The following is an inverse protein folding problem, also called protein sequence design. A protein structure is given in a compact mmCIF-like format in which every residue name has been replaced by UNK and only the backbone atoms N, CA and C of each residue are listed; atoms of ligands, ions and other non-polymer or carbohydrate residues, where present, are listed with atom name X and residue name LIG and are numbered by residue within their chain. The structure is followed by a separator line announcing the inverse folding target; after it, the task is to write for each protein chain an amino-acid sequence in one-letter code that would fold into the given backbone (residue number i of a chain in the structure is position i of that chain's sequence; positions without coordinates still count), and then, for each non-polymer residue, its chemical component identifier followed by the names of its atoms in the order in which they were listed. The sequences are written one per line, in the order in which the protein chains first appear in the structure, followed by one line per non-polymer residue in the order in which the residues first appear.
data_IF_709328748345
#
_entry.id   IF_709328748345
#
_cell.length_a   1.000
_cell.length_b   1.000
_cell.length_c   1.000
_cell.angle_alpha   90.00
_cell.angle_beta   90.00
_cell.angle_gamma   90.00
#
_symmetry.space_group_name_H-M   'P 1'
#
loop_
_entity.id
_entity.type
_entity.pdbx_description
1 polymer ?
#
# COMPACT_ATOMS: atom_id res chain seq x y z
N UNK A 1 17.27 -9.07 13.62
CA UNK A 1 15.62 -8.76 12.83
C UNK A 1 15.76 -9.62 11.51
N UNK A 2 14.90 -10.60 11.51
CA UNK A 2 14.20 -11.62 10.45
C UNK A 2 13.30 -10.83 9.88
N UNK A 3 13.03 -11.02 8.33
CA UNK A 3 11.84 -10.53 7.81
C UNK A 3 10.65 -10.62 8.13
N UNK A 4 9.85 -11.85 9.14
CA UNK A 4 8.80 -12.25 10.10
C UNK A 4 8.85 -11.61 11.26
N UNK A 5 10.07 -10.96 11.45
CA UNK A 5 10.66 -10.31 13.12
C UNK A 5 9.64 -8.27 12.52
N UNK A 6 10.05 -8.15 11.35
CA UNK A 6 9.97 -7.04 10.60
C UNK A 6 8.63 -6.80 10.16
N UNK A 7 7.63 -8.22 9.88
CA UNK A 7 6.22 -7.91 9.95
C UNK A 7 5.57 -7.45 11.06
N UNK A 8 6.03 -8.63 11.64
CA UNK A 8 5.20 -8.38 13.05
C UNK A 8 5.13 -7.30 14.04
N UNK A 9 6.41 -6.56 13.76
CA UNK A 9 6.84 -5.23 14.33
C UNK A 9 5.56 -3.70 13.79
N UNK A 10 5.46 -4.19 12.17
CA UNK A 10 4.63 -3.13 11.41
C UNK A 10 3.13 -3.64 11.94
N UNK A 11 2.72 -4.98 11.79
CA UNK A 11 1.21 -4.85 12.05
C UNK A 11 0.49 -4.42 13.49
N UNK A 12 1.81 -4.37 14.48
CA UNK A 12 1.63 -4.21 15.59
C UNK A 12 1.64 -2.55 16.04
N UNK A 13 2.23 -2.04 15.41
CA UNK A 13 2.94 -0.57 15.49
C UNK A 13 2.28 0.37 14.62
N UNK A 14 2.39 0.04 13.61
CA UNK A 14 2.07 1.16 12.27
C UNK A 14 0.84 1.60 12.41
N UNK A 15 1.26 3.16 12.25
CA UNK A 15 0.12 3.87 12.47
C UNK A 15 -1.17 4.04 11.46
N UNK A 16 -0.96 3.24 10.06
CA UNK A 16 -1.72 3.23 9.22
C UNK A 16 -2.76 1.97 9.45
N UNK A 17 -2.46 0.86 9.89
CA UNK A 17 -3.30 0.14 10.49
C UNK A 17 -4.21 -0.01 11.93
N UNK A 18 -3.37 0.84 12.66
CA UNK A 18 -4.79 1.77 13.71
C UNK A 18 -5.63 2.58 13.30
N UNK A 19 -5.41 3.40 12.24
CA UNK A 19 -6.40 4.39 11.75
C UNK A 19 -7.69 4.00 11.52
N UNK A 20 -7.71 2.37 11.02
CA UNK A 20 -8.79 1.78 10.66
C UNK A 20 -9.97 1.68 12.02
N UNK A 21 -8.93 1.71 13.48
CA UNK A 21 -9.38 1.18 14.08
C UNK A 21 -10.85 2.64 14.53
N UNK A 22 -9.90 3.63 13.99
CA UNK A 22 -10.53 5.26 14.36
C UNK A 22 -11.80 5.54 12.86
N UNK A 23 -11.68 4.81 11.70
CA UNK A 23 -12.19 4.69 10.82
C UNK A 23 -13.52 4.39 11.71
N UNK A 24 -13.61 3.16 11.70
CA UNK A 24 -14.45 2.05 12.36
C UNK A 24 -15.34 2.83 13.47
N UNK A 25 -14.78 3.44 14.24
CA UNK A 25 -15.37 4.68 15.48
C UNK A 25 -15.93 5.30 14.84
N UNK A 26 -15.58 6.31 14.12
CA UNK A 26 -16.34 7.39 13.05
C UNK A 26 -17.73 7.04 12.86
N UNK A 27 -17.66 5.62 11.89
CA UNK A 27 -18.64 5.10 11.18
C UNK A 27 -19.52 4.48 11.72
N UNK A 28 -19.66 4.23 12.80
CA UNK A 28 -20.19 3.68 14.24
C UNK A 28 -21.12 4.76 14.26
N UNK A 29 -20.47 6.16 14.93
CA UNK A 29 -21.14 7.07 15.16
C UNK A 29 -22.02 7.32 13.89
N UNK A 30 -21.08 7.61 12.72
CA UNK A 30 -22.39 7.97 11.47
C UNK A 30 -23.50 6.88 11.78
N UNK A 31 -23.51 5.75 11.87
CA UNK A 31 -24.41 4.79 11.83
C UNK A 31 -25.43 4.86 12.82
N UNK A 32 -24.99 5.41 14.26
CA UNK A 32 -26.01 6.07 15.40
C UNK A 32 -26.79 6.92 14.97
N UNK A 33 -25.92 7.95 14.38
CA UNK A 33 -26.76 9.33 14.29
C UNK A 33 -27.81 9.03 12.82
N UNK A 34 -27.30 8.01 12.04
CA UNK A 34 -28.36 7.56 10.70
C UNK A 34 -29.79 6.60 11.34
N UNK A 35 -29.77 6.20 12.39
CA UNK A 35 -30.67 5.83 13.25
C UNK A 35 -31.62 6.64 13.82
N UNK A 36 -31.05 8.06 14.06
CA UNK A 36 -32.32 9.45 14.66
C UNK A 36 -33.40 9.17 13.62
N UNK A 37 -34.52 9.36 14.10
CA UNK A 37 -35.80 9.52 13.72
C UNK A 37 -35.88 11.24 13.63
N UNK A 38 -36.06 11.90 12.71
CA UNK A 38 -37.04 13.25 13.08
C UNK A 38 -36.92 13.79 14.12
N UNK A 39 -36.84 14.74 14.66
CA UNK A 39 -37.36 15.22 16.33
C UNK A 39 -38.34 16.16 16.74
N UNK A 40 -39.04 15.59 17.77
CA UNK A 40 -39.72 16.80 18.15
C UNK A 40 -39.42 17.67 18.37
N UNK A 41 -40.56 18.95 17.23
CA UNK A 41 -40.01 20.31 17.93
C UNK A 41 -41.13 21.11 18.41
N UNK A 42 -41.25 21.89 19.34
CA UNK A 42 -41.78 22.67 20.45
C UNK A 42 -41.93 24.19 19.97
N UNK A 43 -42.91 24.39 18.97
CA UNK A 43 -43.28 25.76 18.56
C UNK A 43 -44.14 26.54 19.59
N UNK A 44 -44.03 27.36 19.80
CA UNK A 44 -44.69 28.88 20.26
C UNK A 44 -45.04 29.95 19.47
N UNK A 45 -46.07 30.42 18.93
CA UNK A 45 -46.40 31.42 17.93
C UNK A 45 -47.54 32.33 18.48
N UNK A 46 -47.12 33.66 18.00
CA UNK A 46 -48.45 34.74 18.71
C UNK A 46 -48.62 35.58 17.61
N UNK A 47 -49.77 35.40 17.19
CA UNK A 47 -50.41 35.98 16.15
C UNK A 47 -51.45 37.49 16.60
N UNK A 48 -51.72 38.27 15.77
CA UNK A 48 -52.12 39.30 16.29
C UNK A 48 -51.68 40.01 17.14
N UNK A 49 -50.81 40.18 17.62
CA UNK A 49 -50.25 40.87 18.70
C UNK A 49 -49.40 42.38 18.05
N UNK A 50 -49.58 44.16 18.79
CA UNK A 50 -48.72 44.78 18.35
C UNK A 50 -49.40 45.61 17.36
N UNK A 51 -50.72 45.21 16.59
CA UNK A 51 -51.24 45.65 15.34
C UNK A 51 -51.82 47.06 15.54
N UNK A 52 -52.81 47.21 14.55
CA UNK A 52 -54.09 48.54 14.50
C UNK A 52 -55.32 47.60 14.14
N UNK A 53 -56.63 48.80 14.99
CA UNK A 53 -57.78 47.95 15.10
C UNK A 53 -57.77 46.83 15.91
N UNK A 54 -58.53 45.85 15.74
CA UNK A 54 -58.82 44.45 16.81
C UNK A 54 -57.94 43.73 17.21
N UNK A 55 -56.57 43.88 16.39
CA UNK A 55 -55.07 43.34 16.90
C UNK A 55 -54.06 44.44 17.97
N UNK A 56 -54.99 45.85 17.89
CA UNK A 56 -54.24 46.46 18.43
C UNK A 56 -53.84 46.14 20.27
N UNK A 57 -52.52 46.25 20.67
CA UNK A 57 -52.10 45.86 22.00
C UNK A 57 -52.30 43.88 21.79
N UNK A 58 -52.53 43.45 23.15
CA UNK A 58 -52.81 42.21 23.22
C UNK A 58 -54.01 41.94 23.23
N UNK A 59 -55.64 42.86 22.96
CA UNK A 59 -56.49 42.33 22.94
C UNK A 59 -57.09 41.65 22.32
N UNK A 60 -56.39 41.55 20.80
CA UNK A 60 -56.91 40.02 19.84
C UNK A 60 -55.93 39.15 20.01
N UNK A 61 -54.88 39.46 20.74
CA UNK A 61 -53.92 38.07 21.11
C UNK A 61 -53.87 36.50 20.73
N UNK A 62 -53.40 36.03 19.72
CA UNK A 62 -53.66 34.55 20.09
C UNK A 62 -52.17 33.78 20.10
N UNK A 63 -52.48 33.00 21.04
CA UNK A 63 -50.78 32.13 21.69
C UNK A 63 -51.11 30.64 21.00
N UNK A 64 -50.77 30.40 20.21
CA UNK A 64 -50.32 28.87 20.17
C UNK A 64 -49.24 28.14 20.24
N UNK A 65 -49.40 27.41 21.24
CA UNK A 65 -48.29 26.30 21.97
C UNK A 65 -48.40 24.99 20.97
N UNK A 66 -47.31 24.42 20.30
CA UNK A 66 -48.09 23.41 19.46
C UNK A 66 -46.23 22.69 20.05
N UNK A 67 -46.89 21.46 19.26
CA UNK A 67 -45.86 20.11 18.88
C UNK A 67 -45.81 19.56 17.68
N UNK A 68 -45.03 19.78 16.77
CA UNK A 68 -44.62 18.79 15.47
C UNK A 68 -43.45 18.20 15.47
N UNK A 69 -43.51 17.14 14.05
CA UNK A 69 -42.61 16.15 13.50
C UNK A 69 -43.07 16.05 12.29
N UNK A 70 -41.49 15.21 11.78
CA UNK A 70 -41.91 14.45 10.22
C UNK A 70 -41.87 13.14 10.47
N UNK A 71 -43.03 12.75 10.21
CA UNK A 71 -43.54 10.88 9.67
C UNK A 71 -42.71 10.95 8.35
N UNK A 72 -41.41 10.19 8.87
CA UNK A 72 -40.91 9.75 7.67
C UNK A 72 -41.18 8.45 7.37
N UNK A 73 -41.41 8.24 5.73
CA UNK A 73 -42.17 7.19 4.78
C UNK A 73 -41.43 6.83 3.96
N UNK A 74 -41.89 5.40 3.37
CA UNK A 74 -41.13 4.65 2.25
C UNK A 74 -39.52 4.27 2.90
N UNK A 75 -39.75 4.13 4.24
CA UNK A 75 -38.14 2.90 4.36
C UNK A 75 -37.03 3.85 4.73
N UNK A 76 -37.03 5.08 4.76
CA UNK A 76 -36.13 6.14 4.60
C UNK A 76 -34.83 5.93 5.89
N UNK A 77 -35.25 5.91 7.04
CA UNK A 77 -34.61 5.39 7.99
C UNK A 77 -33.85 4.33 7.57
N UNK A 78 -34.33 2.92 7.42
CA UNK A 78 -33.77 1.71 7.13
C UNK A 78 -32.70 1.59 6.03
N UNK A 79 -33.02 2.80 5.13
CA UNK A 79 -32.08 2.93 3.86
C UNK A 79 -30.79 3.78 4.19
N UNK A 80 -31.00 4.58 5.18
CA UNK A 80 -30.00 5.45 5.87
C UNK A 80 -29.15 4.47 6.26
N UNK A 81 -29.42 3.79 7.35
CA UNK A 81 -28.81 2.58 8.13
C UNK A 81 -28.33 1.40 7.54
N UNK A 82 -29.39 0.52 6.50
CA UNK A 82 -28.71 0.28 5.53
C UNK A 82 -26.99 0.58 4.97
N UNK A 83 -26.96 1.67 4.47
CA UNK A 83 -25.84 2.69 3.75
C UNK A 83 -24.82 2.78 4.81
N UNK A 84 -24.89 3.48 5.72
CA UNK A 84 -23.91 3.29 6.85
C UNK A 84 -23.53 2.27 7.55
N UNK A 85 -23.90 1.35 7.27
CA UNK A 85 -23.42 -0.46 8.03
C UNK A 85 -22.82 -0.53 6.76
N UNK A 86 -22.82 -0.81 5.78
CA UNK A 86 -22.42 -1.20 4.27
C UNK A 86 -20.69 -0.42 4.23
N UNK A 87 -20.92 0.95 4.47
CA UNK A 87 -19.56 1.67 4.72
C UNK A 87 -18.51 0.60 6.02
N UNK A 88 -19.21 0.48 6.82
CA UNK A 88 -18.46 -0.14 8.01
C UNK A 88 -18.23 -1.55 7.57
N UNK A 89 -18.79 -2.76 6.90
CA UNK A 89 -18.54 -3.39 6.35
C UNK A 89 -17.13 -3.86 5.20
N UNK A 90 -16.84 -2.85 4.72
CA UNK A 90 -15.84 -2.39 3.93
C UNK A 90 -14.33 -2.35 4.53
N UNK A 91 -14.60 -1.82 5.67
CA UNK A 91 -13.18 -1.69 6.44
C UNK A 91 -12.30 -2.88 6.03
N UNK A 92 -12.81 -3.89 6.66
CA UNK A 92 -11.89 -5.40 6.96
C UNK A 92 -11.39 -5.70 5.71
N UNK A 93 -11.74 -5.99 4.50
CA UNK A 93 -11.33 -5.93 3.58
C UNK A 93 -10.18 -4.58 2.79
N UNK A 94 -10.30 -3.60 3.18
CA UNK A 94 -9.90 -2.47 2.87
C UNK A 94 -8.40 -2.53 3.61
N UNK A 95 -8.68 -2.95 5.04
CA UNK A 95 -7.63 -2.97 5.80
C UNK A 95 -6.61 -4.18 5.53
N UNK A 96 -6.76 -5.54 5.17
CA UNK A 96 -6.33 -6.14 4.16
C UNK A 96 -5.42 -6.04 3.43
N UNK A 97 -6.06 -5.34 2.19
CA UNK A 97 -5.41 -4.81 1.52
C UNK A 97 -4.42 -3.60 1.47
N UNK A 98 -4.80 -3.35 2.72
CA UNK A 98 -3.83 -1.91 2.72
C UNK A 98 -2.55 -2.86 3.89
N UNK A 99 -2.85 -3.88 4.42
CA UNK A 99 -1.84 -4.48 5.29
C UNK A 99 -1.15 -5.52 4.02
N UNK A 100 -1.51 -6.26 3.33
CA UNK A 100 -0.77 -6.79 2.10
C UNK A 100 0.14 -5.55 1.52
N UNK A 101 0.41 -4.50 1.16
CA UNK A 101 0.84 -3.21 0.44
C UNK A 101 1.99 -3.19 1.82
N UNK A 102 1.45 -2.63 3.08
CA UNK A 102 3.03 -2.62 3.99
C UNK A 102 3.76 -3.59 4.34
N UNK A 103 2.75 -4.83 3.99
CA UNK A 103 4.10 -6.16 4.25
C UNK A 103 4.87 -5.80 2.65
N UNK A 104 4.30 -5.73 1.79
CA UNK A 104 5.13 -5.32 0.46
C UNK A 104 6.03 -4.38 0.60
N UNK A 105 6.00 -3.62 1.43
CA UNK A 105 6.54 -2.41 1.65
C UNK A 105 8.06 -2.60 2.71
N UNK A 106 7.41 -3.54 3.60
CA UNK A 106 8.63 -3.90 4.53
C UNK A 106 9.36 -4.92 3.87
N UNK A 107 9.09 -5.94 2.68
CA UNK A 107 9.99 -6.81 2.61
C UNK A 107 11.04 -6.71 1.31
N UNK A 108 10.17 -4.71 0.40
CA UNK A 108 11.05 -4.14 -0.18
C UNK A 108 12.34 -3.42 -0.03
N UNK A 109 11.83 -2.96 1.58
CA UNK A 109 12.84 -1.98 2.17
C UNK A 109 13.90 -3.13 3.24
N UNK A 110 13.72 -4.47 3.66
CA UNK A 110 14.20 -5.64 4.24
C UNK A 110 15.46 -5.80 3.18
N UNK A 111 14.84 -6.02 1.69
CA UNK A 111 15.88 -6.21 0.73
C UNK A 111 16.91 -5.30 0.48
N UNK A 112 16.62 -4.27 0.56
CA UNK A 112 17.50 -2.88 0.30
C UNK A 112 18.69 -2.86 1.28
N UNK A 113 18.31 -2.98 2.69
CA UNK A 113 19.25 -3.52 3.35
C UNK A 113 20.39 -4.91 2.86
N UNK A 114 19.80 -5.90 2.70
CA UNK A 114 20.33 -7.24 2.06
C UNK A 114 21.03 -6.59 1.27
N UNK A 115 20.47 -6.16 0.29
CA UNK A 115 21.42 -5.76 -0.89
C UNK A 115 22.34 -4.58 -1.00
N UNK A 116 22.74 -3.82 0.20
CA UNK A 116 23.31 -2.90 0.61
C UNK A 116 24.62 -3.43 1.61
N UNK A 117 24.61 -4.84 2.36
CA UNK A 117 25.32 -5.55 2.88
C UNK A 117 25.71 -6.09 1.67
N UNK A 118 25.31 -6.75 1.25
CA UNK A 118 25.77 -7.46 0.09
C UNK A 118 26.65 -6.85 -0.79
N UNK A 119 26.07 -5.53 -1.67
CA UNK A 119 27.10 -4.65 -2.45
C UNK A 119 28.92 -4.48 -1.51
N UNK A 120 28.74 -4.05 -0.39
CA UNK A 120 29.60 -4.13 0.45
C UNK A 120 30.77 -5.18 1.18
N UNK A 121 30.27 -6.42 0.63
CA UNK A 121 30.94 -7.82 0.52
C UNK A 121 31.99 -7.61 -0.71
N UNK A 122 30.86 -7.41 -1.94
CA UNK A 122 31.58 -8.18 -2.88
C UNK A 122 32.49 -6.24 -2.96
N UNK A 123 32.46 -5.41 -2.57
CA UNK A 123 33.57 -4.13 -2.74
C UNK A 123 35.03 -4.52 -1.54
N UNK A 124 34.53 -5.24 -0.64
CA UNK A 124 35.49 -5.89 0.31
C UNK A 124 36.62 -7.15 -0.18
N UNK A 125 35.87 -7.95 -1.50
CA UNK A 125 36.41 -8.63 -2.31
C UNK A 125 37.32 -8.12 -3.05
N UNK A 126 36.96 -7.35 -3.70
CA UNK A 126 37.71 -6.32 -4.63
C UNK A 126 39.04 -5.73 -4.30
N UNK A 127 38.78 -5.08 -2.77
CA UNK A 127 39.64 -4.34 -2.39
C UNK A 127 40.74 -5.02 -2.12
N UNK A 128 40.39 -6.32 -1.84
CA UNK A 128 41.19 -7.49 -1.07
C UNK A 128 42.17 -7.93 -2.36
N UNK A 129 41.36 -7.76 -3.91
CA UNK A 129 42.16 -8.31 -4.91
C UNK A 129 43.35 -7.08 -5.68
N UNK A 130 42.91 -5.59 -5.45
CA UNK A 130 43.65 -4.40 -5.63
C UNK A 130 44.59 -4.30 -4.53
N UNK A 131 44.83 -4.85 -3.82
CA UNK A 131 45.54 -5.12 -2.11
C UNK A 131 47.00 -5.92 -3.59
N UNK A 132 46.55 -6.98 -3.57
CA UNK A 132 47.34 -7.77 -4.32
C UNK A 132 47.75 -7.30 -5.82
N UNK A 133 46.97 -6.65 -6.14
CA UNK A 133 47.31 -6.13 -7.65
C UNK A 133 48.65 -4.84 -7.32
N UNK A 134 48.54 -4.01 -6.24
CA UNK A 134 49.40 -2.88 -5.94
C UNK A 134 50.82 -3.92 -5.80
N UNK A 135 50.67 -4.55 -4.75
CA UNK A 135 51.43 -5.31 -3.88
C UNK A 135 52.68 -6.01 -5.29
N UNK A 136 51.88 -6.32 -6.45
CA UNK A 136 52.32 -6.95 -7.50
C UNK A 136 53.46 -5.90 -8.21
N UNK A 137 52.54 -4.76 -8.60
CA UNK A 137 53.05 -3.64 -9.14
C UNK A 137 54.14 -3.28 -8.79
N UNK A 138 54.45 -3.18 -7.34
CA UNK A 138 55.57 -2.73 -6.53
C UNK A 138 56.53 -3.18 -6.57
N UNK A 139 56.20 -5.25 -6.49
CA UNK A 139 57.30 -5.54 -6.78
C UNK A 139 58.21 -5.64 -7.93
N UNK A 140 57.19 -5.90 -9.42
CA UNK A 140 57.86 -5.22 -10.39
C UNK A 140 58.55 -4.11 -10.88
N UNK A 141 57.98 -2.79 -10.38
CA UNK A 141 58.99 -1.44 -10.19
C UNK A 141 60.13 -1.69 -9.42
N UNK A 142 60.34 -2.44 -8.31
CA UNK A 142 61.40 -2.41 -7.58
C UNK A 142 62.63 -3.31 -8.15
N UNK A 143 62.19 -4.43 -9.26
CA UNK A 143 62.87 -5.46 -10.12
C UNK A 143 63.22 -4.68 -11.37
N UNK A 144 62.84 -3.34 -11.52
CA UNK A 144 63.03 -2.69 -12.67
C UNK A 144 62.32 -3.32 -13.89
N UNK A 145 61.16 -3.80 -13.66
CA UNK A 145 60.85 -4.71 -14.74
C UNK A 145 59.20 -3.73 -15.03
N UNK A 146 58.83 -2.39 -14.38
CA UNK A 146 57.64 -2.14 -14.32
C UNK A 146 57.93 -0.60 -14.45
N UNK A 147 57.05 0.42 -14.92
CA UNK A 147 56.88 2.09 -14.59
C UNK A 147 56.38 2.13 -13.56
N UNK A 148 56.98 2.94 -12.83
CA UNK A 148 55.78 4.00 -11.53
C UNK A 148 54.85 4.00 -12.13
N UNK A 149 54.15 4.61 -13.41
CA UNK A 149 52.88 4.65 -13.84
C UNK A 149 52.02 3.53 -13.39
N UNK A 150 52.74 2.24 -13.66
CA UNK A 150 51.63 1.21 -13.18
C UNK A 150 51.46 0.96 -11.68
N UNK A 151 52.09 1.17 -10.93
CA UNK A 151 51.52 1.46 -9.35
C UNK A 151 51.08 2.20 -9.31
N UNK A 152 51.07 3.57 -9.11
CA UNK A 152 49.80 4.53 -9.62
C UNK A 152 48.44 4.20 -9.95
N UNK A 153 48.30 3.54 -10.93
CA UNK A 153 47.27 3.18 -11.54
C UNK A 153 46.95 2.45 -10.37
N UNK A 154 47.56 1.29 -9.78
CA UNK A 154 47.17 0.25 -9.38
C UNK A 154 46.34 0.77 -7.46
N UNK A 155 47.42 1.78 -7.63
CA UNK A 155 46.90 3.03 -6.19
C UNK A 155 45.16 3.55 -6.45
N UNK A 156 45.33 4.07 -7.57
CA UNK A 156 44.11 4.87 -7.93
C UNK A 156 42.98 4.02 -8.10
N UNK A 157 43.11 2.75 -8.67
CA UNK A 157 41.85 1.65 -8.76
C UNK A 157 41.79 1.09 -7.31
N UNK A 158 42.78 0.57 -6.36
CA UNK A 158 42.42 0.66 -4.64
C UNK A 158 41.77 1.55 -4.03
N UNK A 159 42.23 2.80 -4.42
CA UNK A 159 41.51 3.96 -3.43
C UNK A 159 39.64 4.10 -4.09
N UNK A 160 39.05 3.53 -5.54
CA UNK A 160 38.04 3.76 -6.12
C UNK A 160 37.80 2.49 -5.43
N UNK A 161 37.94 1.10 -5.21
CA UNK A 161 37.28 0.18 -4.73
C UNK A 161 37.21 0.70 -3.31
N UNK A 162 38.03 1.51 -2.18
CA UNK A 162 37.65 1.64 -0.91
C UNK A 162 36.34 2.77 -0.90
N UNK A 163 36.61 3.94 -1.46
CA UNK A 163 35.66 4.33 -1.94
C UNK A 163 34.25 4.02 -1.86
N UNK A 164 34.16 3.02 -2.78
CA UNK A 164 32.68 1.76 -3.65
C UNK A 164 32.46 1.36 -2.00
N UNK A 165 33.45 0.62 -0.87
CA UNK A 165 33.07 0.25 0.00
C UNK A 165 32.05 1.30 1.08
N UNK A 166 32.74 2.38 0.91
CA UNK A 166 32.45 3.31 2.02
C UNK A 166 30.99 3.39 1.71
N UNK A 167 31.09 4.02 0.31
CA UNK A 167 29.58 3.95 -0.27
C UNK A 167 28.72 2.85 0.49
N UNK A 168 28.98 1.80 0.15
CA UNK A 168 28.01 0.45 0.40
C UNK A 168 27.61 0.57 2.06
N UNK A 169 28.67 1.00 2.83
CA UNK A 169 28.28 0.85 4.18
C UNK A 169 27.48 1.94 4.51
N UNK A 170 27.41 3.15 3.89
CA UNK A 170 26.49 4.36 4.71
C UNK A 170 25.61 4.03 3.80
N UNK A 171 25.05 3.22 2.64
CA UNK A 171 23.99 2.84 1.99
C UNK A 171 23.18 1.63 2.78
N UNK A 172 23.94 0.84 3.31
CA UNK A 172 23.32 -0.12 4.28
C UNK A 172 23.10 0.30 5.77
N UNK A 173 23.44 1.54 6.30
CA UNK A 173 22.95 2.51 7.67
C UNK A 173 21.75 3.18 6.66
N UNK A 174 22.00 3.84 5.95
CA UNK A 174 20.57 4.62 5.49
C UNK A 174 19.06 3.43 5.47
N UNK A 175 19.45 2.27 4.89
CA UNK A 175 18.66 1.48 4.35
C UNK A 175 17.84 0.66 5.84
N UNK A 176 18.53 0.52 6.75
CA UNK A 176 18.10 0.15 8.17
C UNK A 176 17.57 1.05 8.77
N UNK A 177 17.83 2.46 9.27
CA UNK A 177 17.43 3.70 9.05
C UNK A 177 15.82 3.59 8.64
N UNK A 178 15.67 3.53 7.29
CA UNK A 178 14.98 3.89 6.36
C UNK A 178 14.12 2.72 6.84
N UNK A 179 14.54 1.57 6.80
CA UNK A 179 13.57 -0.05 7.71
C UNK A 179 12.89 0.16 8.40
N UNK A 180 13.65 0.83 9.64
CA UNK A 180 12.70 0.73 10.81
C UNK A 180 11.95 1.97 11.24
N UNK A 181 11.82 3.03 10.50
CA UNK A 181 10.93 4.05 10.45
C UNK A 181 9.39 3.32 10.28
N UNK A 182 9.53 2.48 9.21
CA UNK A 182 8.23 1.58 9.15
C UNK A 182 7.55 1.19 10.68
N UNK A 183 8.07 1.57 12.08
CA UNK A 183 7.50 0.91 13.36
C UNK A 183 8.19 2.27 14.06
N UNK A 184 8.21 3.47 13.62
CA UNK A 184 8.73 4.49 14.22
C UNK A 184 10.09 4.47 14.96
N UNK A 185 10.95 3.28 14.83
CA UNK A 185 12.25 3.85 15.40
C UNK A 185 13.43 4.23 14.58
N UNK A 186 14.07 5.45 15.53
CA UNK A 186 14.57 6.46 14.69
C UNK A 186 16.42 6.73 15.04
N UNK A 187 16.22 5.46 15.67
CA UNK A 187 17.93 4.41 15.74
C UNK A 187 18.23 3.58 15.72
N UNK A 188 17.94 2.80 14.47
CA UNK A 188 18.14 1.48 14.76
C UNK A 188 19.43 0.50 15.40
N UNK A 189 19.18 -0.04 16.45
CA UNK A 189 20.47 -1.16 16.82
C UNK A 189 20.35 -2.47 15.86
N UNK A 190 19.95 -2.91 15.27
CA UNK A 190 19.44 -4.37 14.98
C UNK A 190 20.17 -4.48 13.53
N UNK A 191 20.85 -6.09 13.17
CA UNK A 191 21.17 -6.40 12.09
C UNK A 191 20.89 -7.13 11.44
N UNK A 192 20.39 -7.00 10.11
CA UNK A 192 19.44 -8.12 9.37
C UNK A 192 20.10 -9.60 9.06
N UNK A 193 19.24 -10.72 9.21
CA UNK A 193 20.02 -11.46 9.33
C UNK A 193 20.31 -11.87 7.77
N UNK A 194 21.31 -12.27 7.53
CA UNK A 194 21.58 -12.22 6.56
C UNK A 194 21.22 -13.61 5.40
N UNK A 195 20.51 -13.27 4.68
CA UNK A 195 20.06 -14.03 3.77
C UNK A 195 20.44 -14.30 2.32
N UNK A 196 20.56 -15.39 1.54
CA UNK A 196 21.77 -15.64 0.33
C UNK A 196 20.12 -14.75 -1.39
N UNK A 197 20.73 -13.72 -1.67
CA UNK A 197 19.88 -13.38 -2.64
C UNK A 197 19.83 -13.87 -3.96
N UNK A 198 20.46 -14.99 -4.18
CA UNK A 198 20.85 -15.42 -5.35
C UNK A 198 20.45 -16.75 -5.24
N UNK A 199 19.66 -16.95 -4.37
CA UNK A 199 18.78 -18.47 -4.20
C UNK A 199 17.38 -18.10 -4.27
N UNK A 200 16.88 -18.14 -5.72
CA UNK A 200 15.58 -17.87 -6.13
C UNK A 200 14.85 -18.71 -6.12
N UNK A 201 13.41 -18.37 -5.50
CA UNK A 201 12.28 -19.59 -5.37
C UNK A 201 11.87 -19.60 -6.38
N UNK A 202 11.19 -21.04 -6.91
CA UNK A 202 10.54 -21.16 -7.61
C UNK A 202 8.97 -20.96 -8.04
N UNK A 203 8.13 -20.05 -8.76
CA UNK A 203 6.93 -19.59 -8.86
C UNK A 203 5.99 -20.26 -9.91
N UNK A 204 4.97 -20.32 -9.63
CA UNK A 204 4.04 -21.00 -10.53
C UNK A 204 4.11 -20.49 -11.47
N UNK A 205 3.08 -20.99 -12.37
CA UNK A 205 2.94 -20.93 -14.02
C UNK A 205 2.19 -19.75 -14.25
N UNK A 206 2.23 -19.11 -15.29
CA UNK A 206 1.51 -17.52 -15.42
C UNK A 206 -0.04 -18.00 -15.00
N UNK A 207 -0.44 -18.93 -15.59
CA UNK A 207 -2.10 -19.32 -16.00
C UNK A 207 -2.82 -19.56 -13.96
N UNK A 208 -1.59 -20.22 -13.61
CA UNK A 208 -2.13 -20.46 -11.96
C UNK A 208 -1.97 -19.15 -11.43
N UNK A 209 -0.76 -18.15 -12.00
CA UNK A 209 -0.94 -16.96 -11.28
C UNK A 209 -2.32 -16.61 -11.13
N UNK A 210 -2.06 -15.84 -12.35
CA UNK A 210 -3.26 -15.11 -13.00
C UNK A 210 -4.93 -15.88 -12.19
N UNK A 211 -5.16 -17.13 -12.40
CA UNK A 211 -5.97 -17.69 -11.50
C UNK A 211 -6.63 -17.23 -10.40
N UNK A 212 -5.48 -16.82 -9.34
CA UNK A 212 -5.36 -16.14 -8.29
C UNK A 212 -6.15 -14.66 -8.16
N UNK A 213 -5.71 -14.07 -9.10
CA UNK A 213 -6.47 -12.43 -8.87
C UNK A 213 -7.61 -12.62 -8.53
N UNK A 214 -8.48 -13.32 -9.17
CA UNK A 214 -9.98 -13.28 -8.70
C UNK A 214 -10.41 -13.18 -7.78
N UNK A 215 -9.22 -13.84 -6.21
CA UNK A 215 -9.51 -14.14 -5.19
C UNK A 215 -8.93 -12.65 -4.13
N UNK A 216 -8.25 -11.73 -4.55
CA UNK A 216 -7.56 -11.02 -3.98
C UNK A 216 -8.15 -9.63 -3.63
N UNK A 217 -7.78 -9.15 -2.56
CA UNK A 217 -8.66 -7.72 -1.69
C UNK A 217 -8.73 -7.00 -3.00
N UNK A 218 -7.95 -6.40 -3.47
CA UNK A 218 -8.59 -5.57 -4.77
C UNK A 218 -9.50 -5.76 -5.35
N UNK A 219 -9.89 -7.24 -5.76
CA UNK A 219 -10.97 -7.35 -6.51
C UNK A 219 -12.40 -7.63 -5.12
N UNK A 220 -12.33 -7.98 -4.69
CA UNK A 220 -13.02 -8.45 -3.14
C UNK A 220 -13.14 -6.81 -2.97
N UNK A 221 -12.51 -6.12 -3.08
CA UNK A 221 -13.07 -4.36 -2.68
C UNK A 221 -14.27 -3.63 -3.61
N UNK A 222 -14.62 -4.53 -4.92
CA UNK A 222 -15.56 -4.32 -5.67
C UNK A 222 -16.99 -5.16 -4.76
N UNK A 223 -17.08 -5.93 -4.48
CA UNK A 223 -18.27 -6.70 -3.65
C UNK A 223 -18.52 -5.46 -2.49
N UNK A 224 -17.87 -5.40 -1.71
CA UNK A 224 -18.21 -4.27 -0.79
C UNK A 224 -18.56 -2.87 -1.60
N UNK A 225 -18.34 -2.05 -2.95
CA UNK A 225 -18.30 -1.02 -3.06
C UNK A 225 -19.94 -1.75 -3.84
N UNK A 226 -19.98 -2.90 -4.22
CA UNK A 226 -21.42 -2.79 -4.77
C UNK A 226 -22.54 -2.72 -3.89
N UNK A 227 -22.02 -3.38 -2.67
CA UNK A 227 -23.07 -2.95 -1.56
C UNK A 227 -23.45 -1.77 -1.02
N UNK A 228 -22.24 -0.76 -1.15
CA UNK A 228 -22.48 0.74 -0.69
C UNK A 228 -23.33 1.40 -1.43
N UNK A 229 -22.93 0.85 -3.20
CA UNK A 229 -23.74 1.51 -4.79
C UNK A 229 -25.25 1.19 -4.42
N UNK A 230 -25.69 -0.07 -3.80
CA UNK A 230 -26.86 -0.88 -4.16
C UNK A 230 -27.39 -0.17 -2.93
N UNK A 231 -26.98 0.47 -1.29
CA UNK A 231 -27.74 0.98 -0.43
C UNK A 231 -28.14 2.23 -0.58
N UNK A 232 -26.92 3.06 -1.59
CA UNK A 232 -27.06 4.25 -1.83
C UNK A 232 -28.53 4.68 -2.88
N UNK A 233 -28.18 3.56 -3.96
CA UNK A 233 -29.92 3.42 -4.71
C UNK A 233 -30.82 3.10 -4.07
N UNK A 234 -30.74 2.37 -3.12
CA UNK A 234 -31.86 2.21 -2.46
C UNK A 234 -32.77 3.34 -1.71
N UNK A 235 -31.49 4.25 -1.14
CA UNK A 235 -31.67 5.46 0.36
C UNK A 235 -31.73 6.51 -1.11
N UNK A 236 -31.85 6.61 -2.20
CA UNK A 236 -32.43 7.40 -3.24
C UNK A 236 -33.44 7.50 -3.65
N UNK A 237 -34.15 5.90 -3.98
CA UNK A 237 -35.58 5.28 -4.30
C UNK A 237 -36.39 5.98 -3.13
N UNK A 238 -36.08 5.71 -2.07
CA UNK A 238 -37.00 6.54 -0.68
C UNK A 238 -37.04 7.91 -0.89
N UNK A 239 -36.71 8.32 -1.62
CA UNK A 239 -37.38 9.96 -1.93
C UNK A 239 -38.16 10.44 -2.63
N UNK A 240 -38.31 9.23 -3.19
CA UNK A 240 -39.67 9.27 -4.22
C UNK A 240 -41.07 9.20 -2.91
N UNK A 241 -41.03 8.63 -2.19
CA UNK A 241 -42.10 9.01 -1.36
C UNK A 241 -41.98 9.65 -0.21
N UNK A 242 -43.04 10.72 -0.23
CA UNK A 242 -43.43 11.62 0.82
C UNK A 242 -43.39 11.52 1.94
N UNK A 243 -42.70 12.46 2.85
CA UNK A 243 -43.52 12.23 4.21
C UNK A 243 -44.22 12.94 4.66
N UNK A 244 -44.46 13.27 6.00
CA UNK A 244 -45.87 13.82 6.10
C UNK A 244 -45.36 14.55 7.78
N UNK A 245 -45.13 16.42 7.38
CA UNK A 245 -44.97 16.69 8.33
C UNK A 245 -46.79 17.45 9.40
N UNK A 246 -46.29 17.15 10.66
CA UNK A 246 -47.89 16.44 11.38
C UNK A 246 -47.34 18.05 12.47
N UNK A 247 -48.47 18.06 13.12
CA UNK A 247 -48.42 19.85 13.83
C UNK A 247 -49.40 19.50 14.46
N UNK A 248 -49.25 19.32 16.15
CA UNK A 248 -50.66 19.58 17.00
C UNK A 248 -50.59 20.75 18.11
N UNK A 249 -50.99 21.59 18.46
CA UNK A 249 -51.24 22.29 19.44
C UNK A 249 -52.52 22.59 19.95
N UNK A 250 -52.51 23.84 21.07
CA UNK A 250 -53.74 24.35 21.51
C UNK A 250 -53.55 25.71 21.43
N UNK A 251 -54.14 26.44 20.97
CA UNK A 251 -54.56 27.62 20.58
C UNK A 251 -55.01 28.88 21.53
N UNK A 252 -54.90 29.33 22.49
CA UNK A 252 -55.97 30.77 23.27
C UNK A 252 -55.53 32.07 22.70
N UNK A 253 -56.74 31.88 22.73
CA UNK A 253 -57.76 33.07 22.26
C UNK A 253 -57.92 34.40 23.06
N UNK A 254 -57.77 35.70 22.96
CA UNK A 254 -57.15 36.65 24.17
C UNK A 254 -58.33 37.32 24.41
N UNK A 255 -59.19 37.25 22.99
CA UNK A 255 -60.54 38.26 22.40
C UNK A 255 -61.77 37.64 23.27
N UNK A 256 -61.70 36.30 23.30
CA UNK A 256 -62.99 35.71 23.65
C UNK A 256 -62.76 34.70 24.85
N UNK A 257 -61.56 34.50 25.43
CA UNK A 257 -60.74 34.07 26.76
C UNK A 257 -61.04 32.39 26.53
N UNK A 258 -61.60 32.00 24.84
CA UNK A 258 -61.26 30.61 24.50
C UNK A 258 -59.81 30.01 24.42
N UNK A 259 -60.29 28.22 24.70
CA UNK A 259 -59.38 27.63 23.75
C UNK A 259 -59.57 26.71 22.40
N UNK A 260 -58.63 26.89 21.48
CA UNK A 260 -59.13 25.89 20.58
C UNK A 260 -58.13 24.83 19.98
N UNK A 261 -58.28 23.58 19.64
CA UNK A 261 -57.37 22.75 18.84
C UNK A 261 -56.60 23.04 17.31
N UNK A 262 -55.61 23.27 17.23
CA UNK A 262 -55.14 23.32 16.14
C UNK A 262 -53.67 22.31 15.67
N UNK A 263 -54.53 21.48 14.30
CA UNK A 263 -54.03 20.50 13.78
C UNK A 263 -53.94 20.55 12.25
N UNK A 264 -52.68 20.34 12.15
CA UNK A 264 -51.67 20.87 10.62
C UNK A 264 -51.22 19.55 10.20
N UNK A 265 -51.70 19.03 8.80
CA UNK A 265 -50.76 17.68 8.27
C UNK A 265 -50.26 18.44 6.56
N UNK A 266 -49.45 18.09 6.76
CA UNK A 266 -48.84 19.04 5.09
C UNK A 266 -47.79 17.41 4.57
N UNK A 267 -48.08 17.64 3.30
CA UNK A 267 -47.39 16.70 2.39
C UNK A 267 -46.88 16.72 0.69
N UNK A 268 -45.66 16.97 0.95
CA UNK A 268 -45.21 17.61 -0.54
C UNK A 268 -45.51 16.82 -1.79
N UNK A 269 -45.92 17.40 -2.68
CA UNK A 269 -46.45 16.56 -4.17
C UNK A 269 -45.51 16.61 -5.05
N UNK A 270 -45.62 16.09 -5.71
CA UNK A 270 -44.48 15.77 -7.22
C UNK A 270 -42.67 15.12 -6.52
N UNK A 271 -42.66 14.82 -5.26
CA UNK A 271 -41.38 13.97 -5.41
C UNK A 271 -40.79 13.16 -5.59
N UNK A 272 -42.03 12.08 -6.61
CA UNK A 272 -41.46 11.23 -7.30
C UNK A 272 -40.86 11.84 -8.85
N UNK A 273 -40.99 12.65 -9.14
CA UNK A 273 -40.61 13.79 -9.85
C UNK A 273 -39.10 13.94 -9.88
N UNK A 274 -38.98 14.21 -8.41
CA UNK A 274 -37.99 15.45 -8.36
C UNK A 274 -36.61 14.06 -7.59
N UNK A 275 -37.03 12.74 -7.04
CA UNK A 275 -36.23 11.92 -6.70
C UNK A 275 -35.66 11.29 -8.06
N UNK A 276 -36.29 11.32 -9.64
CA UNK A 276 -36.01 11.08 -10.80
C UNK A 276 -34.55 10.83 -11.36
N UNK A 277 -33.82 12.29 -11.54
CA UNK A 277 -32.36 12.70 -11.18
C UNK A 277 -31.48 12.03 -10.22
N UNK A 278 -31.43 12.12 -8.78
CA UNK A 278 -31.00 11.38 -8.03
C UNK A 278 -30.73 9.43 -8.42
N UNK A 279 -31.92 9.59 -8.73
CA UNK A 279 -32.19 7.56 -8.74
C UNK A 279 -31.27 7.02 -10.00
N UNK A 280 -31.53 7.60 -11.32
CA UNK A 280 -30.87 7.89 -12.68
C UNK A 280 -29.56 7.79 -12.30
N UNK A 281 -28.96 8.81 -11.30
CA UNK A 281 -27.20 9.25 -11.10
C UNK A 281 -26.77 7.56 -10.33
N UNK A 282 -27.75 6.84 -9.54
CA UNK A 282 -27.51 6.19 -8.51
C UNK A 282 -27.00 5.03 -9.49
N UNK A 283 -28.37 4.82 -9.96
CA UNK A 283 -28.01 3.72 -11.28
C UNK A 283 -27.20 3.55 -12.08
N UNK A 284 -26.56 4.74 -12.22
CA UNK A 284 -25.48 4.93 -13.37
C UNK A 284 -24.26 4.61 -12.74
N UNK A 285 -23.77 5.07 -11.55
CA UNK A 285 -23.00 4.91 -10.46
C UNK A 285 -23.09 3.28 -10.40
N UNK A 286 -23.87 2.78 -9.74
CA UNK A 286 -24.18 1.26 -9.91
C UNK A 286 -23.66 0.75 -10.94
N UNK A 287 -24.15 0.99 -12.69
CA UNK A 287 -23.72 0.25 -13.64
C UNK A 287 -22.40 0.46 -14.30
N UNK A 288 -21.79 2.08 -13.30
CA UNK A 288 -20.50 1.75 -13.97
C UNK A 288 -19.28 0.77 -13.46
N UNK A 289 -19.82 0.42 -11.79
CA UNK A 289 -19.14 -0.48 -11.02
C UNK A 289 -18.56 -1.94 -11.94
N UNK A 290 -19.12 -2.48 -12.98
CA UNK A 290 -19.17 -3.51 -13.64
C UNK A 290 -17.74 -2.89 -14.84
N UNK A 291 -17.15 -1.66 -14.83
CA UNK A 291 -16.53 -1.66 -15.97
C UNK A 291 -15.26 -1.06 -15.19
N UNK A 292 -15.40 -0.28 -14.13
CA UNK A 292 -14.29 -0.01 -12.83
C UNK A 292 -13.52 -1.24 -12.64
N UNK A 293 -14.57 -2.52 -12.55
CA UNK A 293 -14.11 -4.14 -12.13
C UNK A 293 -13.10 -4.44 -12.64
N UNK A 294 -13.45 -4.29 -14.59
CA UNK A 294 -12.81 -5.17 -15.61
C UNK A 294 -11.73 -4.30 -15.61
N UNK A 295 -11.25 -2.75 -15.70
CA UNK A 295 -10.61 -2.18 -15.99
C UNK A 295 -9.48 -2.45 -14.45
N UNK A 296 -10.09 -2.10 -13.50
CA UNK A 296 -8.95 -3.03 -12.05
C UNK A 296 -8.45 -4.28 -12.95
N UNK A 297 -9.45 -5.53 -13.27
CA UNK A 297 -8.78 -6.96 -13.67
C UNK A 297 -7.78 -6.86 -14.36
N UNK A 298 -7.79 -6.27 -15.47
CA UNK A 298 -7.02 -6.05 -16.55
C UNK A 298 -5.62 -5.10 -16.36
N UNK A 299 -5.69 -4.37 -15.26
CA UNK A 299 -4.87 -3.67 -15.19
C UNK A 299 -4.14 -4.73 -14.00
N UNK A 300 -4.44 -5.60 -13.26
CA UNK A 300 -3.78 -6.38 -12.43
C UNK A 300 -2.75 -7.52 -13.47
N UNK A 301 -3.84 -8.15 -14.46
CA UNK A 301 -3.51 -9.15 -15.37
C UNK A 301 -1.97 -8.71 -15.85
N UNK A 302 -1.93 -7.25 -16.32
CA UNK A 302 -1.05 -6.62 -17.20
C UNK A 302 0.30 -6.46 -16.20
N UNK A 303 -0.10 -5.75 -15.27
CA UNK A 303 1.04 -5.98 -13.80
C UNK A 303 1.79 -7.13 -13.58
N UNK A 304 0.69 -8.56 -13.78
CA UNK A 304 1.23 -9.71 -12.94
C UNK A 304 1.98 -10.63 -14.25
N UNK A 305 1.19 -10.53 -15.43
CA UNK A 305 2.62 -10.56 -16.76
C UNK A 305 3.91 -9.83 -16.43
N UNK A 306 3.99 -8.08 -16.26
CA UNK A 306 4.97 -8.05 -16.58
C UNK A 306 5.65 -8.48 -15.32
N UNK A 307 5.57 -8.27 -14.26
CA UNK A 307 6.22 -8.68 -12.93
C UNK A 307 6.97 -9.99 -13.15
N UNK A 308 6.09 -11.31 -13.34
CA UNK A 308 6.35 -12.29 -14.01
C UNK A 308 7.41 -13.01 -15.06
N UNK A 309 7.52 -11.81 -16.60
CA UNK A 309 8.32 -11.81 -17.17
C UNK A 309 9.55 -11.40 -16.41
N UNK A 310 9.55 -10.20 -15.90
CA UNK A 310 10.68 -9.79 -15.08
C UNK A 310 11.51 -10.83 -13.90
N UNK A 311 10.52 -11.39 -13.72
CA UNK A 311 11.50 -12.54 -12.69
C UNK A 311 12.08 -13.80 -13.48
N UNK A 312 11.48 -14.21 -14.65
CA UNK A 312 11.76 -15.10 -15.23
C UNK A 312 13.32 -14.86 -15.85
N UNK A 313 13.52 -13.37 -16.47
CA UNK A 313 14.58 -12.86 -16.92
C UNK A 313 15.73 -12.52 -15.98
N UNK A 314 14.80 -12.28 -15.17
CA UNK A 314 16.11 -11.93 -13.66
C UNK A 314 16.69 -13.20 -13.39
N UNK A 315 16.22 -14.45 -13.09
CA UNK A 315 16.35 -15.72 -13.16
C UNK A 315 17.41 -16.12 -13.89
N UNK A 316 17.02 -16.01 -15.40
CA UNK A 316 17.65 -17.09 -16.62
C UNK A 316 19.21 -16.01 -16.45
N UNK A 317 19.96 -14.62 -15.69
CA UNK A 317 20.80 -13.74 -15.58
C UNK A 317 21.52 -14.25 -14.53
N UNK A 318 20.60 -14.36 -13.47
CA UNK A 318 21.50 -14.89 -12.31
C UNK A 318 21.95 -16.24 -12.12
N UNK A 319 21.45 -16.86 -13.12
CA UNK A 319 21.93 -18.39 -13.01
C UNK A 319 22.85 -18.12 -14.30
N UNK A 320 22.78 -17.77 -15.15
CA UNK A 320 23.73 -17.57 -16.31
C UNK A 320 25.22 -16.75 -15.91
N UNK A 321 24.82 -15.80 -15.32
CA UNK A 321 26.36 -15.27 -14.33
C UNK A 321 26.62 -15.96 -13.85
N UNK A 322 26.25 -16.71 -12.90
CA UNK A 322 26.68 -17.41 -11.82
C UNK A 322 27.03 -19.16 -12.24
N UNK A 323 26.70 -19.82 -13.36
CA UNK A 323 27.23 -20.68 -13.71
C UNK A 323 28.36 -20.69 -14.83
N UNK A 324 27.93 -19.57 -15.99
CA UNK A 324 28.97 -19.66 -16.98
C UNK A 324 29.73 -18.47 -16.86
N UNK A 325 29.27 -17.23 -16.79
CA UNK A 325 30.14 -16.03 -17.25
C UNK A 325 31.16 -15.92 -15.54
N UNK A 326 30.84 -15.44 -14.58
CA UNK A 326 31.65 -15.20 -13.37
C UNK A 326 33.14 -16.79 -13.36
N UNK A 327 32.90 -17.85 -13.19
CA UNK A 327 33.43 -19.14 -13.09
C UNK A 327 34.76 -18.36 -14.47
N UNK A 328 34.11 -18.42 -15.43
CA UNK A 328 35.40 -18.16 -16.45
C UNK A 328 36.57 -16.81 -16.15
N UNK A 329 35.80 -16.09 -16.22
CA UNK A 329 36.39 -14.47 -15.34
C UNK A 329 37.26 -15.25 -13.95
N UNK A 330 36.79 -15.35 -13.14
CA UNK A 330 37.43 -16.09 -12.42
C UNK A 330 39.01 -16.88 -12.60
N UNK A 331 38.80 -17.46 -13.38
CA UNK A 331 39.89 -18.78 -14.50
C UNK A 331 40.92 -17.67 -15.22
N UNK A 332 40.00 -16.92 -16.06
CA UNK A 332 40.77 -15.42 -16.62
C UNK A 332 41.69 -14.81 -15.76
N UNK A 333 41.51 -14.22 -15.21
CA UNK A 333 41.56 -13.35 -13.96
C UNK A 333 42.96 -14.02 -13.61
N UNK A 334 42.74 -15.49 -12.96
CA UNK A 334 43.99 -16.15 -12.19
C UNK A 334 44.91 -16.39 -13.24
N UNK A 335 44.65 -16.55 -14.41
CA UNK A 335 45.61 -17.07 -15.34
C UNK A 335 46.64 -15.80 -16.08
N UNK A 336 45.89 -14.61 -16.07
CA UNK A 336 46.87 -13.09 -16.21
C UNK A 336 47.13 -12.97 -14.94
N UNK A 337 46.88 -13.14 -13.55
CA UNK A 337 48.15 -12.47 -12.57
C UNK A 337 49.37 -13.80 -12.94
N UNK A 338 48.79 -14.72 -12.74
CA UNK A 338 50.54 -15.76 -13.42
C UNK A 338 51.19 -15.14 -14.06
N UNK A 339 50.59 -14.94 -15.35
CA UNK A 339 50.98 -14.54 -17.15
C UNK A 339 51.84 -12.93 -16.35
N UNK A 340 51.29 -11.83 -15.69
CA UNK A 340 51.52 -10.63 -15.24
C UNK A 340 53.03 -11.34 -13.95
N UNK A 341 53.01 -11.89 -12.95
CA UNK A 341 53.56 -12.04 -12.44
C UNK A 341 54.91 -12.59 -13.15
N UNK A 342 54.87 -13.44 -14.14
CA UNK A 342 56.08 -14.14 -14.81
C UNK A 342 56.41 -12.87 -16.06
N UNK A 343 56.15 -12.11 -16.32
CA UNK A 343 56.18 -10.99 -17.16
C UNK A 343 55.21 -11.51 -18.52
N UNK A 344 54.90 -11.87 -18.35
CA UNK A 344 54.38 -12.35 -20.02
C UNK A 344 52.88 -11.84 -20.40
N UNK A 345 52.10 -11.03 -19.26
CA UNK A 345 51.10 -10.17 -19.66
C UNK A 345 51.07 -9.00 -19.00
N UNK A 346 50.62 -7.74 -19.24
CA UNK A 346 50.37 -6.25 -18.94
C UNK A 346 49.56 -6.62 -17.31
N UNK A 347 49.59 -5.25 -17.02
CA UNK A 347 48.94 -4.92 -15.67
C UNK A 347 47.37 -4.90 -16.36
N UNK A 348 47.65 -3.63 -17.61
CA UNK A 348 46.32 -3.23 -17.92
C UNK A 348 45.11 -4.64 -18.52
N UNK A 349 45.50 -5.57 -18.83
CA UNK A 349 44.87 -6.88 -18.94
C UNK A 349 44.72 -7.83 -17.71
N UNK A 350 45.17 -7.70 -16.79
CA UNK A 350 44.95 -8.37 -15.39
C UNK A 350 44.07 -7.26 -15.04
N UNK A 351 44.16 -6.23 -14.71
CA UNK A 351 43.69 -4.83 -14.20
C UNK A 351 41.81 -5.05 -14.92
N UNK A 352 41.78 -5.41 -16.50
CA UNK A 352 40.71 -5.27 -16.84
C UNK A 352 39.92 -6.53 -16.37
N UNK A 353 40.71 -7.70 -16.36
CA UNK A 353 39.69 -9.01 -15.93
C UNK A 353 39.51 -8.54 -14.38
N UNK A 354 39.66 -8.15 -13.70
CA UNK A 354 39.72 -7.70 -12.55
C UNK A 354 38.44 -7.00 -12.22
N UNK A 355 38.59 -6.09 -13.27
CA UNK A 355 37.36 -5.27 -13.10
C UNK A 355 35.42 -5.68 -13.72
N UNK A 356 36.25 -6.65 -14.89
CA UNK A 356 35.42 -7.69 -15.38
C UNK A 356 34.47 -8.49 -14.51
N UNK A 357 34.99 -9.19 -13.50
CA UNK A 357 34.68 -10.16 -12.53
C UNK A 357 33.60 -9.40 -11.62
N UNK A 358 34.36 -8.40 -10.73
CA UNK A 358 33.69 -6.74 -10.11
C UNK A 358 32.30 -6.74 -10.90
N UNK A 359 32.51 -6.58 -11.53
CA UNK A 359 30.96 -6.37 -12.77
C UNK A 359 30.59 -6.77 -12.48
N UNK A 360 30.78 -8.40 -13.17
CA UNK A 360 29.66 -9.43 -13.58
C UNK A 360 29.38 -10.01 -11.90
N UNK A 361 29.81 -9.60 -10.97
CA UNK A 361 29.51 -10.33 -9.35
C UNK A 361 28.14 -9.25 -9.22
N UNK A 362 28.39 -7.89 -9.50
CA UNK A 362 27.36 -6.68 -9.17
C UNK A 362 25.93 -7.25 -10.21
N UNK A 363 26.33 -7.15 -11.01
CA UNK A 363 24.98 -7.35 -12.41
C UNK A 363 24.61 -8.78 -11.65
N UNK A 364 25.26 -9.80 -11.23
CA UNK A 364 24.47 -11.48 -10.54
C UNK A 364 23.32 -11.02 -9.57
N UNK A 365 23.88 -9.66 -8.55
CA UNK A 365 23.55 -9.31 -7.72
C UNK A 365 21.91 -8.60 -7.71
N UNK A 366 22.25 -7.85 -8.87
CA UNK A 366 21.11 -6.71 -9.36
C UNK A 366 20.06 -7.18 -9.95
N UNK A 367 20.25 -8.46 -10.59
CA UNK A 367 19.71 -9.38 -11.25
C UNK A 367 18.59 -10.24 -10.21
N UNK A 368 19.29 -10.16 -9.11
CA UNK A 368 18.96 -11.04 -8.02
C UNK A 368 17.55 -10.42 -6.93
N UNK A 369 18.16 -9.22 -6.95
CA UNK A 369 17.57 -7.95 -6.54
C UNK A 369 16.02 -7.80 -7.19
N UNK A 370 16.39 -7.47 -8.60
CA UNK A 370 15.39 -7.82 -9.66
C UNK A 370 14.14 -8.57 -9.94
N UNK A 371 14.77 -10.06 -9.65
CA UNK A 371 14.04 -10.81 -9.22
C UNK A 371 13.24 -11.17 -8.07
N UNK A 372 13.80 -10.62 -6.98
CA UNK A 372 13.31 -10.68 -5.67
C UNK A 372 12.18 -9.43 -5.52
N UNK A 373 12.42 -8.50 -6.13
CA UNK A 373 11.05 -7.42 -6.15
C UNK A 373 10.25 -7.66 -6.95
N UNK A 374 10.28 -8.20 -8.47
CA UNK A 374 9.38 -8.84 -9.10
C UNK A 374 8.52 -10.24 -8.33
N UNK A 375 9.16 -11.20 -7.45
CA UNK A 375 8.73 -12.01 -6.81
C UNK A 375 7.76 -11.33 -5.36
N UNK A 376 8.07 -10.32 -4.92
CA UNK A 376 7.25 -9.49 -3.94
C UNK A 376 6.25 -8.67 -4.50
N UNK A 377 6.38 -8.02 -6.14
CA UNK A 377 5.13 -8.05 -6.83
C UNK A 377 3.95 -8.69 -7.08
N UNK A 378 4.53 -10.07 -7.56
CA UNK A 378 3.47 -10.91 -7.65
C UNK A 378 3.04 -11.67 -6.66
N UNK A 379 3.49 -11.60 -5.12
CA UNK A 379 2.63 -12.40 -3.81
C UNK A 379 2.00 -11.26 -3.61
N UNK A 380 2.57 -9.96 -3.72
CA UNK A 380 1.27 -8.97 -3.10
C UNK A 380 0.04 -8.73 -4.04
N UNK A 381 0.18 -9.07 -5.58
CA UNK A 381 -0.91 -9.59 -6.21
C UNK A 381 -1.79 -10.30 -6.29
N UNK A 382 -0.95 -11.72 -5.79
CA UNK A 382 -2.05 -12.80 -5.40
C UNK A 382 -1.94 -13.41 -4.47
N UNK A 383 -1.92 -12.20 -2.68
CA UNK A 383 -1.94 -12.49 -1.67
C UNK A 383 -1.37 -13.84 -1.74
N UNK A 384 -0.41 -14.53 -1.47
CA UNK A 384 0.78 -15.57 -1.95
C UNK A 384 1.53 -14.97 -0.33
N UNK A 385 1.76 -15.64 0.67
CA UNK A 385 2.85 -15.24 1.97
C UNK A 385 4.00 -14.83 0.86
N UNK A 386 4.76 -13.87 1.60
CA UNK A 386 6.17 -13.50 1.79
C UNK A 386 7.13 -14.19 2.41
N UNK A 387 7.37 -14.90 1.37
CA UNK A 387 8.61 -16.12 1.83
C UNK A 387 9.83 -15.40 1.95
N UNK A 388 10.22 -15.19 3.27
CA UNK A 388 11.75 -15.22 3.26
C UNK A 388 12.86 -16.35 2.15
N UNK A 389 13.67 -16.18 1.58
CA UNK A 389 14.17 -17.24 1.10
C UNK A 389 15.26 -17.86 2.35
N UNK A 390 14.67 -19.06 2.88
CA UNK A 390 15.20 -19.65 4.07
C UNK A 390 15.51 -20.69 3.79
N UNK A 391 16.95 -21.46 4.40
CA UNK A 391 17.56 -22.76 4.06
C UNK A 391 15.79 -23.76 3.94
N UNK A 392 15.52 -24.46 2.86
CA UNK A 392 14.84 -25.13 2.65
C UNK A 392 15.40 -26.88 4.12
N UNK A 393 14.67 -26.62 4.99
CA UNK A 393 15.15 -27.75 5.54
C UNK A 393 14.60 -28.93 4.81
N UNK A 394 15.34 -30.05 3.95
CA UNK A 394 15.08 -30.85 3.38
C UNK A 394 14.43 -31.76 4.63
N UNK A 395 13.01 -31.65 4.63
CA UNK A 395 12.94 -32.93 6.15
C UNK A 395 13.16 -34.17 5.50
N UNK A 396 14.80 -35.07 6.07
CA UNK A 396 15.13 -35.99 5.86
C UNK A 396 14.14 -37.17 6.40
N UNK A 397 13.64 -38.08 4.94
CA UNK A 397 12.94 -39.32 5.37
C UNK A 397 13.89 -40.30 5.79
N UNK A 398 13.75 -40.14 7.02
CA UNK A 398 14.23 -41.23 7.69
C UNK A 398 13.23 -42.58 7.72
N UNK A 399 14.14 -43.78 7.08
CA UNK A 399 13.48 -45.50 6.85
C UNK A 399 12.76 -45.84 8.31
#
# INVERSE_FOLDING_TARGET
LTLDDAFRRVEQTHPELRLFGGRRDVLTTELDRAAFKPPLVVGIEAENVLGTGEASGLQGAEITLSLASVLERGGKLDARRALAQSRIDVLAVEREARRLDLLAEVARRYLAVVAAEKRAEIARLDIAQRKRAVAGARQRLQAGASPESVVLTAEAALARAELDQARAVQQARAARQHLATLWGERAPSFDVVPINPLALPKIASFDELASWLAKTPELAQFAGEQRIREARLQLARTAATPDLDWQVGVRRLQATDDFGLVVSVSMPLGTKVRAQPEIRAAEAELALLGLEREVKSLSLYSTLAEAHGRFLTAQLEVRRLGSDVIPRLSRAEAAAERAYRAGAASYLEWAQLQAERTAALRDQLEAALEAHSALLEIQRLTGQPFVSAGPSIEQGDTP
#
